data_IF_076189229687
#
_entry.id   IF_076189229687
#
_cell.length_a   1.000
_cell.length_b   1.000
_cell.length_c   1.000
_cell.angle_alpha   90.00
_cell.angle_beta   90.00
_cell.angle_gamma   90.00
#
_symmetry.space_group_name_H-M   'P 1'
#
loop_
_entity.id
_entity.type
_entity.pdbx_description
1 polymer ?
#
# COMPACT_ATOMS: atom_id res chain seq x y z
N UNK A 1 -10.13 15.59 17.06
CA UNK A 1 -8.92 15.85 16.81
C UNK A 1 -8.76 16.93 16.00
N UNK A 2 -7.49 18.17 17.05
CA UNK A 2 -7.09 18.80 16.75
C UNK A 2 -5.76 18.20 15.60
N UNK A 3 -5.88 19.05 14.21
CA UNK A 3 -4.87 19.14 13.30
C UNK A 3 -4.06 20.55 13.81
N UNK A 4 -2.34 19.88 13.97
CA UNK A 4 -1.59 20.63 14.36
C UNK A 4 -0.76 21.22 12.60
N UNK A 5 -0.86 22.52 12.37
CA UNK A 5 -0.19 23.16 11.84
C UNK A 5 1.39 23.10 11.91
N UNK A 6 1.87 23.28 10.57
CA UNK A 6 3.77 23.09 10.72
C UNK A 6 4.01 24.39 11.82
N UNK A 7 3.33 25.29 11.61
CA UNK A 7 3.53 26.64 12.43
C UNK A 7 3.57 26.62 13.97
N UNK A 8 2.79 25.65 14.44
CA UNK A 8 2.23 24.86 15.59
C UNK A 8 3.34 23.84 16.12
N UNK A 9 3.47 22.72 14.90
CA UNK A 9 4.41 22.15 15.36
C UNK A 9 5.62 22.32 16.35
N UNK A 10 5.26 20.94 17.62
CA UNK A 10 6.86 20.96 18.59
C UNK A 10 7.87 20.62 17.54
N UNK A 11 9.22 20.89 17.78
CA UNK A 11 10.79 20.56 17.04
C UNK A 11 10.44 19.21 17.29
N UNK A 12 9.73 18.29 17.76
CA UNK A 12 9.55 16.69 17.63
C UNK A 12 8.57 16.63 16.47
N UNK A 13 7.88 17.16 16.45
CA UNK A 13 6.67 16.97 15.62
C UNK A 13 7.33 17.11 14.34
N UNK A 14 8.09 17.99 13.39
CA UNK A 14 8.80 17.97 12.47
C UNK A 14 9.21 16.99 11.95
N UNK A 15 9.89 15.63 12.56
CA UNK A 15 10.26 14.41 12.15
C UNK A 15 9.37 13.14 11.52
N UNK A 16 8.11 13.50 11.74
CA UNK A 16 6.77 13.19 11.61
C UNK A 16 5.69 14.18 10.86
N UNK A 17 6.78 14.87 9.95
CA UNK A 17 5.95 15.79 9.14
C UNK A 17 6.16 15.14 7.33
N UNK A 18 4.84 14.95 6.92
CA UNK A 18 5.12 14.93 5.39
C UNK A 18 6.30 15.55 4.59
N UNK A 19 7.37 14.98 4.07
CA UNK A 19 8.29 15.70 2.78
C UNK A 19 7.90 15.83 1.88
N UNK A 20 7.65 14.21 1.40
CA UNK A 20 7.30 14.29 0.19
C UNK A 20 6.20 12.68 0.34
N UNK A 21 4.97 12.97 -1.19
CA UNK A 21 4.46 12.30 -1.49
C UNK A 21 4.63 11.16 -2.63
N UNK A 22 5.21 9.90 -3.12
CA UNK A 22 4.72 9.23 -4.10
C UNK A 22 4.21 7.91 -3.83
N UNK A 23 3.89 7.60 -5.35
CA UNK A 23 3.30 6.04 -5.40
C UNK A 23 4.27 5.68 -5.71
N UNK A 24 4.17 4.52 -4.87
CA UNK A 24 5.07 2.99 -4.64
C UNK A 24 4.54 1.94 -4.57
N UNK A 25 5.55 0.86 -4.81
CA UNK A 25 5.47 -0.40 -4.90
C UNK A 25 5.55 -1.25 -3.87
N UNK A 26 4.64 -2.05 -3.11
CA UNK A 26 4.93 -2.77 -2.33
C UNK A 26 4.69 -4.05 -3.05
N UNK A 27 5.27 -5.34 -2.34
CA UNK A 27 4.82 -6.90 -2.24
C UNK A 27 3.46 -7.57 -1.73
N UNK A 28 2.45 -8.03 -2.05
CA UNK A 28 1.64 -8.71 -1.19
C UNK A 28 1.24 -10.17 -1.26
N UNK A 29 1.40 -10.33 -0.44
CA UNK A 29 1.48 -12.49 -0.58
C UNK A 29 0.08 -12.71 0.25
N UNK A 30 -0.82 -13.30 -1.04
CA UNK A 30 -1.59 -14.12 -0.47
C UNK A 30 -1.10 -15.82 -0.68
N UNK A 31 -1.78 -16.78 -0.15
CA UNK A 31 -1.84 -18.51 0.02
C UNK A 31 -3.03 -18.63 -1.30
N UNK A 32 -2.85 -19.81 -1.46
CA UNK A 32 -3.84 -20.24 -2.10
C UNK A 32 -3.85 -22.08 -2.17
N UNK A 33 -5.24 -22.64 -1.62
CA UNK A 33 -5.13 -23.90 -1.44
C UNK A 33 -6.12 -23.95 -2.24
N UNK A 34 -6.40 -25.69 -2.73
CA UNK A 34 -7.54 -26.52 -3.35
C UNK A 34 -8.24 -27.01 -2.30
N UNK A 35 -9.67 -26.05 -2.24
CA UNK A 35 -10.54 -26.76 -0.93
C UNK A 35 -11.12 -27.80 -1.63
N UNK A 36 -12.07 -29.12 -0.84
CA UNK A 36 -13.27 -29.44 -1.53
C UNK A 36 -13.93 -29.39 -2.80
N UNK A 37 -13.98 -29.90 -3.64
CA UNK A 37 -15.00 -29.15 -4.54
C UNK A 37 -14.12 -28.51 -5.84
N UNK A 38 -13.34 -28.23 -5.97
CA UNK A 38 -12.23 -27.35 -6.93
C UNK A 38 -12.64 -25.89 -6.45
N UNK A 39 -12.95 -25.45 -4.94
CA UNK A 39 -13.09 -24.19 -4.47
C UNK A 39 -11.69 -23.71 -4.29
N UNK A 40 -11.26 -22.47 -5.32
CA UNK A 40 -9.92 -21.97 -4.36
C UNK A 40 -10.24 -20.97 -3.41
N UNK A 41 -9.44 -20.88 -2.35
CA UNK A 41 -9.44 -19.82 -1.15
C UNK A 41 -8.01 -19.26 -1.29
N UNK A 42 -8.11 -18.04 -1.47
CA UNK A 42 -7.40 -17.15 -0.85
C UNK A 42 -7.35 -16.73 0.22
N UNK A 43 -6.16 -16.68 1.01
CA UNK A 43 -5.80 -16.26 2.47
C UNK A 43 -4.54 -15.13 2.19
N UNK A 44 -4.93 -14.04 3.18
CA UNK A 44 -3.42 -13.44 3.04
C UNK A 44 -3.60 -13.64 5.11
N UNK A 45 -2.50 -13.40 5.61
CA UNK A 45 -1.74 -13.34 7.25
C UNK A 45 -0.83 -12.15 7.21
N UNK A 46 -0.55 -12.01 8.52
CA UNK A 46 -0.34 -10.58 9.29
C UNK A 46 1.43 -10.91 8.70
N UNK A 47 1.91 -9.72 8.40
CA UNK A 47 3.22 -9.43 7.89
C UNK A 47 3.31 -9.72 5.96
N UNK A 48 2.12 -10.14 5.49
CA UNK A 48 1.97 -10.11 4.33
C UNK A 48 2.51 -9.05 3.07
N UNK A 49 2.99 -8.14 3.55
CA UNK A 49 3.62 -6.83 2.67
C UNK A 49 4.51 -6.45 3.06
N UNK A 50 5.36 -6.36 1.69
CA UNK A 50 6.96 -6.41 1.70
C UNK A 50 7.04 -4.76 0.59
N UNK A 51 8.82 -4.30 0.92
CA UNK A 51 8.96 -3.25 0.23
C UNK A 51 9.83 -3.70 -0.76
N UNK A 52 10.38 -5.13 -0.75
CA UNK A 52 11.10 -5.40 -1.97
C UNK A 52 10.28 -7.30 -2.29
N UNK A 53 10.45 -7.61 -3.87
CA UNK A 53 10.36 -8.68 -4.20
C UNK A 53 11.00 -9.72 -2.96
N UNK A 54 12.22 -9.52 -2.80
CA UNK A 54 12.97 -10.94 -2.49
C UNK A 54 12.64 -11.24 -0.95
N UNK A 55 12.46 -10.15 -0.03
CA UNK A 55 11.61 -9.81 1.12
C UNK A 55 10.29 -10.87 1.14
N UNK A 56 9.49 -10.79 -0.04
CA UNK A 56 8.02 -11.24 0.00
C UNK A 56 8.29 -13.01 -0.42
N UNK A 57 9.21 -13.13 -1.34
CA UNK A 57 10.03 -14.53 -1.66
C UNK A 57 10.45 -14.98 -0.45
N UNK A 58 11.19 -14.99 0.60
CA UNK A 58 11.88 -15.23 1.47
C UNK A 58 10.56 -15.41 2.66
N UNK A 59 9.74 -14.68 2.66
CA UNK A 59 8.68 -14.96 3.52
C UNK A 59 7.41 -16.09 3.18
N UNK A 60 7.98 -16.49 1.51
CA UNK A 60 6.50 -17.58 1.47
C UNK A 60 7.43 -18.74 1.63
N UNK A 61 9.16 -18.46 1.29
CA UNK A 61 9.84 -19.76 1.96
C UNK A 61 9.46 -20.11 3.27
N UNK A 62 9.55 -19.34 4.03
CA UNK A 62 9.55 -19.48 5.49
C UNK A 62 8.10 -20.19 6.33
N UNK A 63 7.33 -20.12 4.93
CA UNK A 63 5.45 -20.53 5.51
C UNK A 63 5.53 -21.83 4.44
N UNK A 64 6.39 -21.89 3.96
CA UNK A 64 6.09 -23.23 2.95
C UNK A 64 5.28 -24.21 3.73
N UNK A 65 4.27 -25.13 3.20
CA UNK A 65 3.85 -26.16 3.33
C UNK A 65 3.15 -26.85 2.14
N UNK A 66 3.15 -28.18 2.23
CA UNK A 66 2.94 -28.99 1.11
C UNK A 66 1.26 -28.62 0.62
N UNK A 67 1.21 -28.47 -0.11
CA UNK A 67 -0.02 -28.30 -1.42
C UNK A 67 -0.72 -26.85 -1.49
N UNK A 68 0.26 -25.70 -0.75
CA UNK A 68 0.23 -24.55 -0.57
C UNK A 68 0.71 -23.82 -1.95
N UNK A 69 0.34 -22.75 -2.61
CA UNK A 69 0.52 -22.13 -3.36
C UNK A 69 0.98 -20.35 -2.97
N UNK A 70 2.00 -19.86 -3.22
CA UNK A 70 2.06 -18.17 -2.95
C UNK A 70 1.65 -17.96 -4.08
N UNK A 71 1.00 -16.46 -4.12
CA UNK A 71 0.76 -15.44 -4.86
C UNK A 71 1.41 -13.97 -4.75
N UNK A 72 2.63 -13.44 -5.14
CA UNK A 72 2.78 -12.41 -4.93
C UNK A 72 2.35 -11.47 -5.78
N UNK A 73 1.47 -10.68 -5.63
CA UNK A 73 0.96 -9.07 -5.82
C UNK A 73 1.78 -8.12 -5.90
N UNK A 74 2.13 -7.04 -7.24
CA UNK A 74 2.36 -6.11 -6.63
C UNK A 74 1.76 -5.10 -6.40
N UNK A 75 1.67 -4.35 -5.46
CA UNK A 75 0.50 -3.39 -5.58
C UNK A 75 0.92 -2.05 -5.40
N UNK A 76 0.60 -1.58 -5.95
CA UNK A 76 0.75 0.40 -5.91
C UNK A 76 0.49 0.81 -4.70
N UNK A 77 0.74 1.94 -4.03
CA UNK A 77 0.44 2.18 -2.96
C UNK A 77 1.27 3.98 -2.98
N UNK A 78 0.17 4.25 -1.99
CA UNK A 78 0.54 6.26 -1.64
C UNK A 78 1.08 5.91 -1.00
N UNK A 79 2.61 6.94 -0.65
CA UNK A 79 3.93 6.60 0.42
C UNK A 79 3.92 8.42 0.70
N UNK A 80 3.71 8.53 1.91
CA UNK A 80 4.12 9.95 3.08
C UNK A 80 5.36 9.65 3.06
N UNK A 81 6.34 10.03 2.58
CA UNK A 81 8.05 10.02 3.81
C UNK A 81 7.85 11.04 4.57
N UNK A 82 8.47 10.99 5.96
CA UNK A 82 8.88 11.88 6.73
C UNK A 82 10.47 11.17 7.26
N UNK A 83 10.94 12.46 7.47
CA UNK A 83 12.34 12.26 7.72
C UNK A 83 13.12 10.64 8.33
N UNK A 84 12.63 10.53 9.31
CA UNK A 84 12.91 8.78 9.86
C UNK A 84 11.28 7.52 9.69
N UNK A 85 10.12 7.63 8.98
CA UNK A 85 9.35 6.66 9.04
C UNK A 85 8.77 7.30 7.38
N UNK A 86 8.28 6.33 6.84
CA UNK A 86 7.05 6.08 5.75
C UNK A 86 6.10 5.73 6.24
N UNK A 87 4.60 6.61 5.70
CA UNK A 87 3.08 6.00 5.71
C UNK A 87 3.28 5.22 4.37
N UNK A 88 2.60 3.63 4.22
CA UNK A 88 2.31 3.37 3.23
C UNK A 88 0.77 2.84 3.45
N UNK A 89 0.50 3.46 2.33
CA UNK A 89 -1.71 3.26 2.22
C UNK A 89 -1.43 2.70 0.84
N UNK A 90 -2.11 1.27 1.23
CA UNK A 90 -2.51 0.49 -0.11
C UNK A 90 -3.75 -0.24 0.45
N UNK A 91 -4.17 -0.10 -1.02
CA UNK A 91 -5.93 -0.93 -0.89
C UNK A 91 -5.69 -2.49 -1.54
N UNK A 92 -6.49 -3.68 -0.49
CA UNK A 92 -6.58 -5.17 -1.47
C UNK A 92 -8.10 -4.94 -1.01
N UNK A 93 -8.15 -6.07 -1.70
CA UNK A 93 -9.84 -6.66 -2.41
C UNK A 93 -10.48 -5.71 -2.93
N UNK A 94 -9.94 -4.39 -4.29
CA UNK A 94 -10.55 -3.84 -4.71
C UNK A 94 -9.64 -3.70 -6.10
N UNK A 95 -10.50 -4.00 -7.30
CA UNK A 95 -10.28 -3.94 -8.59
C UNK A 95 -9.64 -2.30 -9.48
N UNK A 96 -9.76 -1.20 -8.06
CA UNK A 96 -8.88 0.05 -8.54
C UNK A 96 -8.82 0.58 -7.41
N UNK A 97 -6.72 1.01 -8.00
CA UNK A 97 -6.50 1.91 -6.32
C UNK A 97 -7.10 2.87 -5.69
N UNK A 98 -7.37 2.85 -4.78
CA UNK A 98 -8.08 4.04 -3.60
C UNK A 98 -9.32 4.73 -4.86
N UNK A 99 -9.77 3.71 -5.90
CA UNK A 99 -10.97 4.00 -6.57
C UNK A 99 -12.09 4.53 -5.93
N UNK A 100 -12.25 4.04 -4.71
CA UNK A 100 -13.58 4.63 -3.60
C UNK A 100 -13.01 5.33 -2.86
N UNK A 101 -11.92 6.65 -2.99
CA UNK A 101 -11.98 7.65 -2.19
C UNK A 101 -12.14 8.78 -2.54
N UNK A 102 -12.97 9.88 -1.84
CA UNK A 102 -13.05 10.97 -2.31
C UNK A 102 -12.40 11.98 -2.60
N UNK A 103 -12.42 11.55 -3.71
CA UNK A 103 -10.76 12.83 -4.30
C UNK A 103 -11.34 14.42 -4.06
N UNK A 104 -12.04 14.73 -4.69
CA UNK A 104 -12.77 15.88 -4.40
C UNK A 104 -12.65 16.74 -2.16
N UNK A 105 -13.10 15.63 -1.34
CA UNK A 105 -13.00 15.82 -0.79
C UNK A 105 -11.36 15.97 -0.07
N UNK A 106 -10.88 15.33 -0.33
CA UNK A 106 -9.61 14.80 0.30
C UNK A 106 -9.15 16.14 -0.40
N UNK A 107 -9.03 16.51 -1.66
CA UNK A 107 -8.42 17.52 -2.21
C UNK A 107 -8.76 18.79 -1.29
N UNK A 108 -10.30 19.61 -0.97
CA UNK A 108 -10.65 20.06 -0.27
C UNK A 108 -9.78 20.12 1.36
N UNK A 109 -9.69 18.93 1.61
CA UNK A 109 -9.18 18.86 2.88
C UNK A 109 -7.46 19.84 2.73
N UNK A 110 -7.01 19.20 1.80
CA UNK A 110 -5.82 19.40 1.54
C UNK A 110 -5.40 20.71 1.50
N UNK A 111 -6.49 21.60 0.73
CA UNK A 111 -6.51 22.71 0.26
C UNK A 111 -6.23 23.86 1.72
N UNK A 112 -6.83 23.81 2.92
CA UNK A 112 -7.17 23.87 4.25
C UNK A 112 -5.94 23.72 5.56
N UNK A 113 -5.59 22.29 4.95
CA UNK A 113 -4.41 21.86 5.82
C UNK A 113 -3.30 21.08 4.69
N UNK A 114 -2.53 21.93 4.24
CA UNK A 114 -1.22 21.19 3.38
C UNK A 114 -1.02 20.17 3.59
N UNK A 115 -0.41 19.06 2.87
CA UNK A 115 0.21 18.07 3.67
C UNK A 115 1.10 18.33 3.96
N UNK A 116 2.07 19.11 3.60
CA UNK A 116 3.31 19.34 4.27
C UNK A 116 3.33 19.52 5.51
N UNK A 117 2.11 20.09 6.11
CA UNK A 117 1.55 20.40 7.42
C UNK A 117 1.17 19.66 8.35
N UNK A 118 1.15 18.20 7.76
CA UNK A 118 0.21 17.24 8.50
C UNK A 118 1.58 16.08 9.37
N UNK A 119 1.59 15.54 10.01
CA UNK A 119 2.55 14.32 10.44
C UNK A 119 1.76 13.03 9.88
N UNK A 120 2.97 12.45 9.92
CA UNK A 120 2.20 10.85 9.58
C UNK A 120 0.92 10.53 10.16
N UNK A 121 0.66 10.28 11.57
CA UNK A 121 -0.31 10.17 12.34
C UNK A 121 -1.26 10.69 11.94
N UNK A 122 -1.81 12.01 11.69
CA UNK A 122 -2.39 12.55 11.06
C UNK A 122 -3.37 11.86 9.50
N UNK A 123 -2.05 11.76 8.74
CA UNK A 123 -2.55 10.95 8.03
C UNK A 123 -2.70 9.62 7.95
N UNK A 124 -2.71 8.88 9.04
CA UNK A 124 -3.08 7.34 9.31
C UNK A 124 -4.86 8.06 9.49
N UNK A 125 -5.34 9.02 10.25
CA UNK A 125 -6.28 9.24 10.39
C UNK A 125 -7.58 9.71 9.30
N UNK A 126 -6.38 10.29 8.04
CA UNK A 126 -7.59 10.57 7.02
C UNK A 126 -7.18 9.43 6.35
N UNK A 127 -6.87 8.42 5.84
CA UNK A 127 -6.90 6.85 5.34
C UNK A 127 -7.22 5.94 5.89
N UNK A 128 -7.93 6.20 7.05
CA UNK A 128 -8.32 4.97 7.86
C UNK A 128 -9.64 4.98 6.84
N UNK A 129 -10.30 3.61 6.71
CA UNK A 129 -11.33 3.18 6.32
C UNK A 129 -12.87 3.69 7.18
N UNK A 130 -12.58 4.54 8.17
CA UNK A 130 -13.78 5.12 9.41
C UNK A 130 -13.84 6.78 8.70
N UNK A 131 -12.73 7.16 7.76
CA UNK A 131 -12.82 8.33 7.59
C UNK A 131 -13.90 8.87 6.62
N UNK A 132 -14.36 10.08 7.29
CA UNK A 132 -15.89 10.37 5.91
C UNK A 132 -15.08 10.51 4.48
N UNK A 133 -13.55 10.44 4.26
CA UNK A 133 -13.18 10.40 2.74
C UNK A 133 -13.53 8.93 1.91
N UNK A 134 -13.80 8.06 2.83
CA UNK A 134 -14.74 7.01 2.37
C UNK A 134 -16.27 6.41 1.94
N UNK A 135 -16.60 6.03 1.37
CA UNK A 135 -18.21 5.74 1.02
C UNK A 135 -18.62 4.84 2.55
N UNK A 136 -19.70 5.25 2.86
CA UNK A 136 -20.40 4.33 4.37
C UNK A 136 -20.56 2.77 4.27
N UNK A 137 -20.84 2.56 2.36
CA UNK A 137 -20.76 0.82 2.38
C UNK A 137 -19.42 0.76 2.28
N UNK A 138 -17.81 1.26 2.66
CA UNK A 138 -16.55 0.93 2.36
C UNK A 138 -16.14 -0.49 3.33
N UNK A 139 -15.75 -1.09 2.91
CA UNK A 139 -15.59 -2.52 4.08
C UNK A 139 -14.57 -2.33 4.90
N UNK A 140 -14.77 -2.17 6.39
CA UNK A 140 -14.05 -1.39 7.49
C UNK A 140 -13.10 -2.35 7.92
N UNK A 141 -13.15 -3.77 7.49
CA UNK A 141 -11.69 -4.25 7.34
C UNK A 141 -11.31 -5.29 6.28
N UNK A 142 -9.98 -5.30 5.83
CA UNK A 142 -9.13 -6.31 5.12
C UNK A 142 -9.92 -5.28 3.86
N UNK A 143 -9.87 -3.94 3.77
CA UNK A 143 -9.35 -3.05 2.61
C UNK A 143 -8.67 -2.48 2.18
N UNK A 144 -8.11 -1.31 3.34
CA UNK A 144 -7.22 -0.94 3.31
C UNK A 144 -5.83 -0.95 4.04
N UNK A 145 -5.02 -0.97 3.75
CA UNK A 145 -3.69 -1.57 4.70
C UNK A 145 -2.71 0.21 4.92
N UNK A 146 -2.57 0.03 6.05
CA UNK A 146 -1.67 1.50 6.81
C UNK A 146 -0.87 0.76 7.11
N UNK A 147 0.70 0.55 6.56
CA UNK A 147 1.55 0.27 6.81
C UNK A 147 2.66 1.35 7.25
N UNK A 148 3.66 1.22 8.44
CA UNK A 148 4.73 2.80 8.99
C UNK A 148 6.27 1.31 8.27
N UNK A 149 6.83 2.18 7.11
CA UNK A 149 8.15 1.42 6.85
C UNK A 149 9.08 2.28 7.81
N UNK A 150 10.05 1.81 8.30
CA UNK A 150 11.14 2.49 9.02
C UNK A 150 12.41 2.55 7.84
N UNK A 151 12.01 1.87 6.92
CA UNK A 151 13.55 1.42 5.31
C UNK A 151 12.88 2.02 4.40
N UNK A 152 12.51 3.10 4.06
CA UNK A 152 12.02 4.40 3.36
C UNK A 152 12.81 4.07 1.94
N UNK A 153 14.10 3.69 1.88
CA UNK A 153 15.06 3.49 0.60
C UNK A 153 14.66 2.00 -0.08
N UNK A 154 13.59 1.11 0.79
CA UNK A 154 13.45 0.21 -0.03
C UNK A 154 12.13 0.27 -1.03
N UNK A 155 11.19 1.23 -0.78
CA UNK A 155 10.49 1.27 -1.61
C UNK A 155 10.49 1.74 -3.39
N UNK A 156 10.29 1.12 -3.94
CA UNK A 156 10.74 1.20 -5.35
C UNK A 156 9.37 2.25 -6.13
N UNK A 157 9.82 3.43 -6.73
CA UNK A 157 8.35 4.29 -6.81
C UNK A 157 7.81 3.56 -8.29
N UNK A 158 6.83 3.78 -8.43
CA UNK A 158 5.84 3.21 -9.61
C UNK A 158 5.81 4.39 -10.59
N UNK A 159 6.99 3.74 -11.70
CA UNK A 159 6.90 4.62 -13.34
C UNK A 159 5.81 4.30 -13.79
N UNK A 160 5.45 5.29 -15.04
CA UNK A 160 4.36 5.46 -15.22
C UNK A 160 3.98 4.61 -16.57
N UNK A 161 5.32 3.92 -16.79
CA UNK A 161 4.90 2.61 -17.77
C UNK A 161 5.11 1.13 -17.20
N UNK A 162 5.59 0.93 -16.25
CA UNK A 162 5.89 -0.02 -15.62
C UNK A 162 4.46 -0.54 -15.10
N UNK A 163 4.16 -2.06 -16.02
CA UNK A 163 3.38 -2.97 -15.80
C UNK A 163 4.01 -3.64 -14.41
N UNK A 164 2.61 -3.36 -13.73
CA UNK A 164 2.26 -4.07 -12.06
C UNK A 164 2.39 -5.58 -12.84
N UNK A 165 3.05 -6.67 -12.25
CA UNK A 165 3.31 -7.69 -12.26
C UNK A 165 2.47 -8.41 -10.97
N UNK A 166 1.95 -9.78 -11.12
CA UNK A 166 1.47 -10.74 -10.55
C UNK A 166 2.55 -11.71 -10.60
N UNK A 167 3.32 -12.71 -8.90
CA UNK A 167 3.60 -14.04 -9.55
C UNK A 167 3.17 -15.21 -8.42
N UNK A 168 3.31 -16.22 -9.48
CA UNK A 168 2.38 -17.35 -8.44
C UNK A 168 3.97 -18.29 -8.25
N UNK A 169 3.83 -18.96 -6.85
CA UNK A 169 4.98 -19.93 -6.66
C UNK A 169 4.57 -21.31 -7.21
N UNK A 170 5.55 -22.11 -7.60
CA UNK A 170 5.71 -23.37 -7.86
C UNK A 170 6.03 -24.17 -7.25
N UNK A 171 6.13 -25.53 -6.65
CA UNK A 171 7.47 -26.69 -5.66
C UNK A 171 7.65 -27.78 -6.72
N UNK A 172 8.51 -27.56 -6.77
CA UNK A 172 9.74 -28.67 -7.39
C UNK A 172 9.97 -30.04 -6.60
N UNK A 173 9.85 -30.07 -5.56
CA UNK A 173 10.02 -31.00 -4.38
C UNK A 173 11.00 -30.23 -3.17
N UNK A 174 10.90 -30.86 -2.06
CA UNK A 174 11.25 -30.70 -0.36
C UNK A 174 12.81 -30.02 -0.66
N UNK A 175 13.67 -30.43 -1.24
CA UNK A 175 15.12 -29.48 -1.46
C UNK A 175 15.71 -28.57 -2.77
N UNK A 176 14.31 -28.04 -2.98
CA UNK A 176 14.36 -27.14 -3.65
C UNK A 176 13.73 -25.76 -3.34
N UNK A 177 13.97 -24.62 -3.80
CA UNK A 177 13.35 -23.25 -3.65
C UNK A 177 12.10 -23.66 -4.32
N UNK A 178 11.52 -22.54 -3.92
CA UNK A 178 10.06 -21.53 -4.57
C UNK A 178 10.79 -21.04 -5.96
N UNK A 179 9.83 -21.51 -7.31
CA UNK A 179 9.77 -21.55 -8.48
C UNK A 179 9.12 -20.22 -8.33
N UNK A 180 8.79 -19.60 -9.76
CA UNK A 180 8.27 -18.08 -9.67
C UNK A 180 7.77 -18.05 -11.31
N UNK A 181 6.78 -17.97 -11.48
CA UNK A 181 5.86 -17.42 -12.31
C UNK A 181 5.31 -16.25 -13.02
N UNK A 182 5.74 -15.51 -13.71
CA UNK A 182 4.72 -13.96 -13.96
C UNK A 182 3.70 -14.74 -14.38
N UNK A 183 2.55 -14.12 -13.85
CA UNK A 183 1.37 -14.31 -14.22
C UNK A 183 0.15 -12.62 -14.98
N UNK A 184 -0.86 -12.85 -15.79
CA UNK A 184 -1.39 -11.15 -15.93
C UNK A 184 -2.07 -11.13 -14.12
N UNK A 185 -1.65 -9.23 -14.50
CA UNK A 185 -2.37 -8.77 -13.40
C UNK A 185 -3.94 -7.77 -14.09
N UNK A 186 -4.61 -8.09 -13.43
CA UNK A 186 -5.81 -8.37 -13.48
C UNK A 186 -6.71 -7.03 -13.00
N UNK A 187 -5.94 -5.97 -11.97
CA UNK A 187 -6.48 -4.47 -11.68
C UNK A 187 -6.22 -3.82 -12.28
N UNK A 188 -7.12 -2.85 -12.39
CA UNK A 188 -6.80 -1.93 -13.46
C UNK A 188 -6.08 -0.21 -12.92
N UNK A 189 -5.62 0.16 -13.41
CA UNK A 189 -4.26 1.49 -13.30
C UNK A 189 -5.23 2.99 -13.11
N UNK A 190 -6.19 3.49 -13.42
CA UNK A 190 -6.31 4.02 -14.08
C UNK A 190 -6.95 5.69 -12.30
N UNK A 191 -6.80 5.27 -11.55
CA UNK A 191 -6.32 5.97 -10.31
C UNK A 191 -5.23 6.15 -9.77
N UNK A 192 -3.90 5.58 -10.32
CA UNK A 192 -2.73 5.76 -9.67
C UNK A 192 -2.28 7.63 -9.91
N UNK A 193 -2.51 7.66 -11.00
CA UNK A 193 -1.91 9.69 -11.36
C UNK A 193 -2.60 10.67 -10.84
N UNK A 194 -3.88 10.30 -10.81
CA UNK A 194 -4.18 11.74 -10.67
C UNK A 194 -4.22 11.94 -9.00
N UNK A 195 -3.70 10.60 -7.89
CA UNK A 195 -4.01 11.32 -6.47
C UNK A 195 -2.52 11.85 -6.22
N UNK A 196 -1.39 10.89 -6.47
CA UNK A 196 -0.74 11.13 -6.54
C UNK A 196 0.01 12.54 -7.05
N UNK A 197 -0.64 13.07 -8.24
CA UNK A 197 0.09 14.14 -8.77
C UNK A 197 -0.72 15.78 -7.60
N UNK A 198 -1.78 15.20 -7.57
CA UNK A 198 -2.50 16.46 -6.64
C UNK A 198 -1.90 16.60 -5.26
N UNK A 199 -1.35 15.07 -4.56
CA UNK A 199 -0.84 15.41 -3.80
C UNK A 199 0.72 16.25 -3.94
N UNK A 200 1.16 15.90 -4.76
CA UNK A 200 2.70 16.51 -4.79
C UNK A 200 2.60 17.88 -5.19
N UNK A 201 1.66 17.99 -5.77
CA UNK A 201 1.64 19.76 -6.31
C UNK A 201 0.94 20.56 -5.16
N UNK A 202 -0.01 19.70 -4.19
CA UNK A 202 -0.10 20.71 -2.71
C UNK A 202 1.09 20.09 -1.75
N UNK A 203 1.97 19.35 -2.40
CA UNK A 203 3.42 19.68 -1.26
C UNK A 203 4.64 20.60 -1.55
N UNK A 204 4.43 21.40 -2.99
CA UNK A 204 5.39 22.42 -3.28
C UNK A 204 4.73 24.06 -3.26
N UNK A 205 3.54 23.89 -2.53
CA UNK A 205 2.66 24.99 -2.44
C UNK A 205 2.81 25.85 -1.24
N UNK A 206 3.78 25.27 -0.38
CA UNK A 206 4.69 26.21 0.83
C UNK A 206 6.35 26.55 0.69
#
# INVERSE_FOLDING_TARGET
MQLITASNAKPADLRFMARAVKVVKVFYVTTGRNAWWSTWITRYSPGCIHSTLDSAKAFCETRRVQGTVFYIDELPSLAFFAPERVLVVSEINTDEFLGRLDFERLTSLTTVFPVSSMTLHQMTYIFRPQSPLWPMSYPQRDSSILSFCSAPETLTEVLQSDEISSFASSSDGPSYSLSWSKRPFSKSRTSLHGIASVMNGRMRET
#
